data_IF_348190903681
#
_entry.id   IF_348190903681
#
_cell.length_a   1.000
_cell.length_b   1.000
_cell.length_c   1.000
_cell.angle_alpha   90.00
_cell.angle_beta   90.00
_cell.angle_gamma   90.00
#
_symmetry.space_group_name_H-M   'P 1'
#
loop_
_entity.id
_entity.type
_entity.pdbx_description
1 polymer ?
#
# COMPACT_ATOMS: atom_id res chain seq x y z
N UNK A 1 2.93 -7.18 10.42
CA UNK A 1 1.87 -7.45 9.40
C UNK A 1 0.69 -8.92 9.64
N UNK A 2 1.28 -9.78 10.71
CA UNK A 2 0.67 -10.55 11.32
C UNK A 2 -0.58 -10.08 12.01
N UNK A 3 -0.75 -9.12 12.87
CA UNK A 3 -1.92 -8.33 13.63
C UNK A 3 -2.94 -8.01 12.77
N UNK A 4 -1.79 -7.45 11.41
CA UNK A 4 -3.07 -7.07 11.08
C UNK A 4 -3.75 -8.23 9.83
N UNK A 5 -3.12 -9.52 9.07
CA UNK A 5 -3.57 -10.48 8.65
C UNK A 5 -4.56 -10.75 9.25
N UNK A 6 -4.40 -11.05 10.78
CA UNK A 6 -4.85 -12.30 11.92
C UNK A 6 -6.57 -11.08 11.89
N UNK A 7 -6.38 -9.98 11.94
CA UNK A 7 -7.60 -9.12 11.77
C UNK A 7 -8.55 -9.38 10.79
N UNK A 8 -7.72 -9.24 9.41
CA UNK A 8 -8.21 -9.12 8.31
C UNK A 8 -9.09 -10.53 7.80
N UNK A 9 -8.54 -11.49 8.93
CA UNK A 9 -9.42 -12.92 8.48
C UNK A 9 -10.48 -13.08 9.70
N UNK A 10 -10.60 -12.37 10.83
CA UNK A 10 -11.80 -12.13 11.66
C UNK A 10 -13.38 -10.82 11.03
N UNK A 11 -12.43 -10.15 10.43
CA UNK A 11 -13.28 -9.29 10.25
C UNK A 11 -12.77 -8.47 8.49
N UNK A 12 -13.61 -9.64 7.48
CA UNK A 12 -13.71 -8.87 6.45
C UNK A 12 -13.86 -7.65 6.09
N UNK A 13 -12.84 -7.39 5.25
CA UNK A 13 -12.35 -5.93 5.05
C UNK A 13 -12.15 -5.25 3.30
N UNK A 14 -12.15 -4.32 3.15
CA UNK A 14 -11.53 -3.89 1.98
C UNK A 14 -10.72 -3.03 1.99
N UNK A 15 -9.21 -3.36 1.12
CA UNK A 15 -8.11 -3.13 1.75
C UNK A 15 -7.36 -2.84 0.72
N UNK A 16 -6.67 -1.52 0.93
CA UNK A 16 -5.84 -0.06 0.27
C UNK A 16 -4.60 -0.28 0.75
N UNK A 17 -4.11 -0.72 -0.59
CA UNK A 17 -1.77 -0.63 -0.23
C UNK A 17 -1.47 0.75 -1.15
N UNK A 18 -1.28 1.46 -0.47
CA UNK A 18 -0.44 2.67 -1.08
C UNK A 18 1.01 3.08 -0.84
N UNK A 19 1.96 2.82 -2.26
CA UNK A 19 3.28 2.98 -1.70
C UNK A 19 3.42 4.15 -2.10
N UNK A 20 4.64 4.26 -1.72
CA UNK A 20 5.19 5.85 -1.81
C UNK A 20 6.97 5.61 -1.84
N UNK A 21 7.12 7.10 -2.12
CA UNK A 21 8.87 6.90 -2.56
C UNK A 21 9.64 7.73 -2.14
N UNK A 22 10.83 8.43 -1.63
CA UNK A 22 11.15 10.10 -1.70
C UNK A 22 11.39 10.16 -2.84
N UNK A 23 12.01 11.31 -3.11
CA UNK A 23 12.24 12.05 -4.16
C UNK A 23 13.89 11.27 -5.07
N UNK A 24 14.54 10.82 -4.42
CA UNK A 24 15.73 10.24 -4.94
C UNK A 24 15.54 9.41 -6.07
N UNK A 25 16.43 10.62 -7.22
CA UNK A 25 16.20 9.46 -8.51
C UNK A 25 16.36 7.75 -8.35
N UNK A 26 16.07 7.15 -9.07
CA UNK A 26 16.49 5.58 -9.13
C UNK A 26 16.82 5.41 -10.45
N UNK A 27 18.25 4.61 -10.03
CA UNK A 27 18.79 4.30 -11.41
C UNK A 27 18.46 2.83 -11.44
N UNK A 28 17.74 1.96 -11.94
CA UNK A 28 17.72 0.24 -11.41
C UNK A 28 17.06 -0.10 -12.95
N UNK A 29 17.65 -1.46 -13.34
CA UNK A 29 17.39 -1.98 -14.42
C UNK A 29 15.83 -2.97 -14.26
N UNK A 30 15.25 -2.85 -12.91
CA UNK A 30 14.39 -3.51 -12.41
C UNK A 30 13.29 -2.30 -12.60
N UNK A 31 13.56 -1.00 -12.35
CA UNK A 31 12.69 0.06 -11.96
C UNK A 31 12.87 1.16 -12.70
N UNK A 32 12.40 1.80 -13.68
CA UNK A 32 12.39 2.63 -14.70
C UNK A 32 12.46 4.08 -13.21
N UNK A 33 11.51 4.67 -13.17
CA UNK A 33 11.22 5.27 -11.87
C UNK A 33 10.68 5.24 -10.68
N UNK A 34 10.49 5.76 -9.73
CA UNK A 34 9.80 5.59 -8.35
C UNK A 34 8.34 5.29 -8.35
N UNK A 35 7.87 6.02 -9.19
CA UNK A 35 6.26 5.52 -9.34
C UNK A 35 6.48 3.81 -9.96
N UNK A 36 6.66 3.55 -10.06
CA UNK A 36 6.91 1.95 -10.62
C UNK A 36 7.30 1.17 -9.48
N UNK A 37 8.44 1.67 -8.58
CA UNK A 37 9.03 1.33 -7.39
C UNK A 37 8.08 1.27 -6.69
N UNK A 38 7.11 2.26 -6.58
CA UNK A 38 6.32 2.30 -5.65
C UNK A 38 4.80 1.36 -6.01
N UNK A 39 4.57 0.98 -6.80
CA UNK A 39 3.98 -0.29 -7.63
C UNK A 39 4.09 -1.25 -7.03
N UNK A 40 5.47 -1.90 -7.34
CA UNK A 40 5.73 -2.97 -6.84
C UNK A 40 5.91 -3.29 -5.65
N UNK A 41 5.84 -2.49 -4.71
CA UNK A 41 6.41 -2.31 -3.46
C UNK A 41 4.70 -2.66 -2.85
N UNK A 42 3.86 -1.92 -2.92
CA UNK A 42 2.25 -2.34 -2.82
C UNK A 42 1.60 -3.64 -3.13
N UNK A 43 2.25 -3.82 -4.33
CA UNK A 43 1.95 -5.22 -5.06
C UNK A 43 2.53 -5.97 -4.20
N UNK A 44 3.72 -6.03 -4.04
CA UNK A 44 4.17 -7.30 -3.17
C UNK A 44 3.66 -7.36 -1.29
N UNK A 45 2.73 -6.09 -1.24
CA UNK A 45 2.19 -6.58 0.53
C UNK A 45 1.04 -7.28 0.08
N UNK A 46 0.17 -6.83 -1.53
CA UNK A 46 -1.24 -7.33 -1.48
C UNK A 46 -1.06 -8.72 -1.93
N UNK A 47 0.09 -9.38 -2.66
CA UNK A 47 0.81 -10.87 -3.03
C UNK A 47 0.73 -11.81 -1.35
N UNK A 48 1.47 -10.78 -0.74
CA UNK A 48 1.86 -11.45 0.80
C UNK A 48 0.54 -11.89 1.66
N UNK A 49 -0.53 -10.79 1.43
CA UNK A 49 -1.89 -10.90 2.26
C UNK A 49 -2.58 -12.12 1.42
N UNK A 50 -2.58 -12.48 0.09
CA UNK A 50 -3.08 -12.97 -0.89
C UNK A 50 -2.80 -14.27 -0.49
N UNK A 51 -1.60 -14.64 -0.58
CA UNK A 51 -0.36 -16.31 -0.51
C UNK A 51 -0.32 -16.48 0.72
N UNK A 52 -0.12 -15.77 2.03
CA UNK A 52 -0.06 -15.84 3.13
C UNK A 52 -1.29 -16.32 4.15
N UNK A 53 -2.54 -15.51 3.80
CA UNK A 53 -3.75 -15.03 4.58
C UNK A 53 -5.23 -15.57 3.96
N UNK A 54 -4.39 -15.73 2.61
CA UNK A 54 -5.93 -16.39 1.52
C UNK A 54 -7.05 -15.05 1.60
N UNK A 55 -6.70 -13.88 1.74
CA UNK A 55 -7.66 -12.97 1.39
C UNK A 55 -7.84 -12.58 0.15
N UNK A 56 -8.86 -12.97 -0.66
CA UNK A 56 -9.21 -12.74 -1.92
C UNK A 56 -9.19 -11.30 -2.45
N UNK A 57 -8.35 -11.64 -3.67
CA UNK A 57 -8.11 -10.47 -4.25
C UNK A 57 -8.43 -9.26 -4.55
N UNK A 58 -10.33 -9.43 -4.82
CA UNK A 58 -11.42 -8.86 -5.54
C UNK A 58 -11.42 -7.76 -4.04
N UNK A 59 -11.09 -7.72 -3.30
CA UNK A 59 -11.19 -7.39 -1.62
C UNK A 59 -10.05 -6.27 -1.47
N UNK A 60 -8.71 -6.20 -2.27
CA UNK A 60 -7.77 -5.47 -2.51
C UNK A 60 -7.44 -4.87 -3.72
N UNK A 61 -6.84 -3.80 -3.05
CA UNK A 61 -5.87 -3.05 -4.46
C UNK A 61 -4.76 -2.47 -4.22
N UNK A 62 -3.77 -2.34 -5.23
CA UNK A 62 -2.67 -1.46 -4.68
C UNK A 62 -2.30 -0.62 -5.67
N UNK A 63 -1.92 0.63 -5.15
CA UNK A 63 -2.10 1.94 -5.90
C UNK A 63 -0.20 2.33 -5.19
N UNK A 64 0.51 3.11 -6.67
CA UNK A 64 2.00 3.52 -6.25
C UNK A 64 1.62 5.12 -6.74
N UNK A 65 2.13 6.20 -5.71
CA UNK A 65 2.16 7.21 -5.73
C UNK A 65 3.26 7.79 -5.88
N UNK A 66 4.88 6.87 -5.87
CA UNK A 66 5.66 7.50 -6.04
C UNK A 66 6.09 8.52 -5.13
N UNK A 67 7.26 9.54 -5.92
CA UNK A 67 7.65 10.70 -4.76
C UNK A 67 6.42 11.78 -5.00
N UNK A 68 5.25 11.84 -5.50
CA UNK A 68 4.33 12.59 -6.12
C UNK A 68 3.42 13.02 -4.94
N UNK A 69 3.73 12.33 -3.62
CA UNK A 69 2.64 12.61 -2.35
C UNK A 69 3.70 12.45 -1.55
N UNK A 70 4.09 13.57 -1.40
CA UNK A 70 5.47 13.04 0.22
C UNK A 70 4.31 13.74 1.30
N UNK A 71 4.70 12.93 2.12
CA UNK A 71 4.01 13.22 3.89
C UNK A 71 5.15 13.90 4.09
N UNK A 72 6.19 14.54 3.68
CA UNK A 72 6.87 15.89 4.58
C UNK A 72 8.04 16.20 3.52
N UNK A 73 8.61 17.17 3.89
CA UNK A 73 9.41 17.56 2.70
C UNK A 73 10.53 16.70 2.51
N UNK A 74 11.15 16.76 1.06
CA UNK A 74 12.02 15.56 1.00
C UNK A 74 13.88 16.42 0.94
N UNK A 75 13.73 17.58 1.59
CA UNK A 75 14.79 17.93 2.20
C UNK A 75 16.41 17.79 3.45
N UNK A 76 15.59 16.70 4.10
CA UNK A 76 16.34 15.93 5.29
C UNK A 76 16.34 14.20 4.74
N UNK A 77 17.71 13.75 5.10
CA UNK A 77 17.37 12.26 4.84
C UNK A 77 16.59 11.97 5.69
N UNK A 78 16.43 12.20 6.88
CA UNK A 78 15.42 11.85 7.80
C UNK A 78 13.63 11.60 6.95
N UNK A 79 13.70 13.00 6.41
CA UNK A 79 12.00 13.28 5.95
C UNK A 79 12.25 12.63 5.08
N UNK A 80 13.22 12.46 3.98
CA UNK A 80 12.95 11.17 2.79
C UNK A 80 12.83 9.59 3.02
N UNK A 81 13.49 9.51 4.33
CA UNK A 81 13.51 7.52 4.99
C UNK A 81 11.95 7.76 5.58
N UNK A 82 11.42 8.70 5.91
CA UNK A 82 9.63 8.64 6.36
C UNK A 82 8.58 8.73 4.77
N UNK A 83 9.42 9.24 4.18
CA UNK A 83 8.82 9.41 2.65
C UNK A 83 8.40 7.76 2.19
N UNK A 84 9.73 7.19 2.22
CA UNK A 84 9.29 5.52 1.80
C UNK A 84 8.66 5.22 2.50
N UNK A 85 7.51 4.81 2.32
CA UNK A 85 6.72 3.93 3.32
C UNK A 85 5.37 3.35 2.60
N UNK A 86 4.36 2.27 2.94
CA UNK A 86 3.22 1.79 2.55
C UNK A 86 2.23 1.96 3.40
N UNK A 87 1.36 2.36 2.85
CA UNK A 87 -0.17 3.01 3.80
C UNK A 87 -0.89 1.78 3.34
N UNK A 88 -1.79 1.43 4.81
CA UNK A 88 -2.10 0.42 4.32
C UNK A 88 -3.55 0.64 4.91
N UNK A 89 -5.02 1.08 4.12
CA UNK A 89 -6.20 1.14 4.30
C UNK A 89 -7.00 0.40 4.71
N UNK A 90 -7.86 0.17 5.89
CA UNK A 90 -9.02 -1.08 6.05
C UNK A 90 -10.28 -0.38 6.20
N UNK A 91 -10.95 -0.76 5.44
CA UNK A 91 -12.67 -0.09 5.38
C UNK A 91 -13.35 -1.42 5.75
N UNK A 92 -13.93 -1.46 7.40
CA UNK A 92 -15.07 -2.93 7.68
C UNK A 92 -15.87 -3.44 5.84
N UNK A 93 -15.90 -4.40 5.83
CA UNK A 93 -17.11 -5.00 4.38
C UNK A 93 -18.33 -4.54 4.86
N UNK A 94 -18.87 -4.88 6.15
CA UNK A 94 -20.54 -4.10 6.15
C UNK A 94 -20.25 -3.04 5.95
N UNK A 95 -19.34 -1.76 6.59
CA UNK A 95 -19.87 -0.57 6.25
C UNK A 95 -19.45 -0.06 4.60
N UNK A 96 -18.95 -0.53 4.07
CA UNK A 96 -18.29 -0.43 2.77
C UNK A 96 -19.96 -1.13 2.01
N UNK A 97 -20.45 -2.11 2.39
CA UNK A 97 -21.76 -3.23 1.80
C UNK A 97 -22.61 -1.69 1.82
N UNK A 98 -22.98 -1.08 3.10
CA UNK A 98 -24.08 -0.09 3.93
C UNK A 98 -23.90 1.41 2.65
N UNK A 99 -22.44 1.43 2.24
CA UNK A 99 -22.14 2.95 1.56
C UNK A 99 -22.66 2.35 0.41
N UNK A 100 -22.76 1.25 -0.39
CA UNK A 100 -23.25 0.67 -1.57
C UNK A 100 -24.85 0.85 -1.91
N UNK A 101 -25.35 0.55 -0.74
CA UNK A 101 -26.92 0.94 -0.96
C UNK A 101 -27.59 2.05 -1.38
N UNK A 102 -28.12 1.72 -2.39
CA UNK A 102 -29.09 3.24 -2.84
C UNK A 102 -30.15 3.67 -1.53
#
# INVERSE_FOLDING_TARGET
>A
MDFIAEFLQRYPSLIKIEGYTDNTPIHSVLYRSNWELSVARANSIMRYFMEQYKIPVEYMEAVGFGEFRPAFPNDTAENRLQNRRVVIEIMPRFYSDKLREP
#
